data_IF_143914912998
#
_entry.id   IF_143914912998
#
_cell.length_a   1.000
_cell.length_b   1.000
_cell.length_c   1.000
_cell.angle_alpha   90.00
_cell.angle_beta   90.00
_cell.angle_gamma   90.00
#
_symmetry.space_group_name_H-M   'P 1'
#
loop_
_entity.id
_entity.type
_entity.pdbx_description
1 polymer ?
#
# COMPACT_ATOMS: atom_id res chain seq x y z
N UNK A 1 32.42 -26.14 38.46
CA UNK A 1 30.86 -26.14 39.04
C UNK A 1 30.60 -24.65 39.02
N UNK A 2 31.41 -23.90 40.03
CA UNK A 2 30.83 -22.19 40.83
C UNK A 2 30.32 -21.47 39.26
N UNK A 3 31.67 -21.02 38.21
CA UNK A 3 31.47 -20.29 36.81
C UNK A 3 30.04 -20.77 36.32
N UNK A 4 30.68 -22.37 35.46
CA UNK A 4 29.18 -22.46 34.88
C UNK A 4 27.82 -22.23 35.41
N UNK A 5 27.36 -21.84 36.66
CA UNK A 5 26.19 -21.40 37.41
C UNK A 5 26.33 -20.46 37.25
N UNK A 6 27.41 -19.78 37.53
CA UNK A 6 27.48 -18.03 37.17
C UNK A 6 27.28 -17.55 35.82
N UNK A 7 27.55 -18.24 34.97
CA UNK A 7 27.60 -17.94 33.54
C UNK A 7 25.90 -18.01 33.08
N UNK A 8 25.26 -19.57 33.38
CA UNK A 8 23.91 -19.64 33.16
C UNK A 8 23.26 -18.81 34.03
N UNK A 9 23.23 -18.77 34.91
CA UNK A 9 22.73 -17.26 35.51
C UNK A 9 22.72 -15.98 35.04
N UNK A 10 23.83 -15.29 34.57
CA UNK A 10 24.12 -14.22 33.52
C UNK A 10 23.11 -14.43 32.20
N UNK A 11 23.22 -15.60 31.60
CA UNK A 11 22.55 -15.69 30.19
C UNK A 11 21.17 -16.29 30.72
N UNK A 12 20.55 -16.33 31.59
CA UNK A 12 18.95 -16.20 32.14
C UNK A 12 18.52 -14.63 32.08
N UNK A 13 19.33 -13.99 32.87
CA UNK A 13 18.98 -12.42 32.84
C UNK A 13 19.25 -11.58 31.33
N UNK A 14 20.03 -12.39 30.81
CA UNK A 14 19.78 -11.53 29.34
C UNK A 14 19.03 -12.03 28.67
N UNK A 15 18.59 -13.14 28.39
CA UNK A 15 17.68 -13.78 27.59
C UNK A 15 15.98 -13.03 28.85
N UNK A 16 16.04 -12.92 29.92
CA UNK A 16 14.52 -12.02 30.33
C UNK A 16 14.76 -10.83 29.58
N UNK A 17 16.07 -10.43 29.72
CA UNK A 17 16.03 -8.83 29.31
C UNK A 17 15.48 -8.56 27.79
N UNK A 18 16.43 -9.49 27.06
CA UNK A 18 16.01 -9.94 25.25
C UNK A 18 14.32 -9.98 25.33
N UNK A 19 13.82 -10.78 26.27
CA UNK A 19 12.03 -11.15 26.06
C UNK A 19 11.32 -9.66 26.50
N UNK A 20 12.04 -8.81 27.60
CA UNK A 20 11.09 -7.63 28.41
C UNK A 20 11.44 -6.67 27.13
N UNK A 21 12.52 -6.49 26.13
CA UNK A 21 12.64 -5.39 25.33
C UNK A 21 11.95 -5.79 24.03
N UNK A 22 11.79 -7.56 23.47
CA UNK A 22 11.09 -7.83 22.52
C UNK A 22 9.29 -7.38 22.85
N UNK A 23 8.51 -7.82 23.80
CA UNK A 23 7.37 -7.44 24.54
C UNK A 23 7.16 -5.58 24.54
N UNK A 24 8.06 -5.07 25.06
CA UNK A 24 7.78 -3.76 24.91
C UNK A 24 7.92 -3.30 23.85
N UNK A 25 8.59 -3.39 22.58
CA UNK A 25 8.67 -3.10 21.18
C UNK A 25 7.59 -3.50 21.09
N UNK A 26 7.19 -4.78 21.03
CA UNK A 26 5.64 -5.35 20.17
C UNK A 26 4.53 -4.47 21.26
N UNK A 27 4.62 -4.05 22.04
CA UNK A 27 3.25 -3.60 22.76
C UNK A 27 3.32 -2.05 22.06
N UNK A 28 4.20 -1.45 21.89
CA UNK A 28 4.19 -0.16 21.45
C UNK A 28 4.57 0.81 20.07
N UNK A 29 4.98 -0.59 19.51
CA UNK A 29 4.87 -0.30 18.40
C UNK A 29 3.90 -1.33 17.27
N UNK A 30 4.11 -2.53 17.24
CA UNK A 30 3.32 -3.45 16.55
C UNK A 30 2.37 -3.88 17.22
N UNK A 31 1.82 -3.79 18.19
CA UNK A 31 0.33 -4.15 18.75
C UNK A 31 -0.30 -2.66 18.13
N UNK A 32 -0.73 -1.67 18.54
CA UNK A 32 -1.07 -0.75 18.04
C UNK A 32 -1.31 -0.43 16.24
N UNK A 33 0.03 -0.59 15.69
CA UNK A 33 0.20 -0.94 14.23
C UNK A 33 -1.30 -1.56 13.66
N UNK A 34 -0.92 -3.31 14.31
CA UNK A 34 -2.24 -4.34 13.61
C UNK A 34 -3.51 -3.65 14.38
N UNK A 35 -3.72 -3.18 15.56
CA UNK A 35 -5.36 -2.52 15.81
C UNK A 35 -5.42 -1.86 15.00
N UNK A 36 -4.99 -0.98 14.37
CA UNK A 36 -5.12 0.30 13.20
C UNK A 36 -5.67 -0.65 11.90
N UNK A 37 -4.57 -1.66 11.63
CA UNK A 37 -4.99 -2.89 10.57
C UNK A 37 -6.32 -3.07 10.14
N UNK A 38 -6.80 -3.15 11.28
CA UNK A 38 -8.52 -4.23 11.17
C UNK A 38 -9.63 -3.30 11.36
N UNK A 39 -8.78 -1.62 11.74
CA UNK A 39 -10.47 -0.65 11.82
C UNK A 39 -10.40 -0.54 10.12
N UNK A 40 -11.78 -0.22 9.75
CA UNK A 40 -12.15 0.39 8.64
C UNK A 40 -13.31 1.52 8.97
N UNK A 41 -13.27 2.53 7.76
CA UNK A 41 -14.54 3.81 7.87
C UNK A 41 -14.88 3.46 6.77
N UNK A 42 -16.76 3.31 6.20
CA UNK A 42 -17.10 2.88 4.98
C UNK A 42 -17.42 4.61 5.17
N UNK A 43 -17.37 5.05 3.50
CA UNK A 43 -17.68 6.30 3.68
C UNK A 43 -18.05 6.31 2.15
N UNK A 44 -19.84 6.63 2.30
CA UNK A 44 -20.38 6.38 0.70
C UNK A 44 -19.75 8.04 1.02
N UNK A 45 -19.50 8.33 -0.88
CA UNK A 45 -18.42 9.38 -1.45
C UNK A 45 -19.82 9.78 -2.17
N UNK A 46 -20.53 8.99 -3.29
CA UNK A 46 -21.94 9.26 -3.59
C UNK A 46 -22.52 8.30 -3.77
N UNK A 47 -23.62 8.46 -4.77
CA UNK A 47 -24.49 7.35 -4.91
C UNK A 47 -23.99 6.17 -5.46
N UNK A 48 -22.98 6.29 -6.23
CA UNK A 48 -22.34 4.96 -7.48
C UNK A 48 -20.65 4.58 -6.54
N UNK A 49 -20.19 5.55 -5.54
CA UNK A 49 -18.81 5.13 -4.96
C UNK A 49 -19.09 4.93 -3.88
N UNK A 50 -18.61 4.10 -3.02
CA UNK A 50 -18.08 3.88 -1.48
C UNK A 50 -17.06 3.22 -1.55
N UNK A 51 -16.00 4.39 -0.48
CA UNK A 51 -15.14 4.21 0.08
C UNK A 51 -15.02 3.15 0.85
N UNK A 52 -13.74 2.19 1.37
CA UNK A 52 -13.58 1.53 2.15
C UNK A 52 -12.37 1.99 3.08
N UNK A 53 -12.24 3.22 3.82
CA UNK A 53 -10.30 3.66 4.14
C UNK A 53 -9.92 2.59 5.41
N UNK A 54 -8.85 2.48 5.32
CA UNK A 54 -8.61 1.69 6.72
C UNK A 54 -8.39 0.30 7.10
N UNK A 55 -7.90 -0.25 7.63
CA UNK A 55 -7.72 -1.89 7.55
C UNK A 55 -7.10 -2.34 6.68
N UNK A 56 -5.89 -2.57 6.52
CA UNK A 56 -4.84 -2.43 5.58
C UNK A 56 -4.77 -1.18 4.68
N UNK A 57 -5.01 -1.40 3.27
CA UNK A 57 -4.97 -0.31 2.03
C UNK A 57 -6.31 -0.13 2.39
N UNK A 58 -6.35 1.47 1.45
CA UNK A 58 -7.99 1.77 1.25
C UNK A 58 -8.15 1.47 -0.10
N UNK A 59 -9.60 1.02 -0.01
CA UNK A 59 -10.13 0.52 -1.16
C UNK A 59 -11.34 1.31 -1.62
N UNK A 60 -11.87 0.86 -2.82
CA UNK A 60 -13.24 1.70 -3.57
C UNK A 60 -14.10 0.35 -4.23
N UNK A 61 -15.45 1.01 -3.86
CA UNK A 61 -16.42 0.08 -4.79
C UNK A 61 -17.19 0.81 -5.88
N UNK A 62 -17.11 0.89 -6.87
CA UNK A 62 -17.58 1.44 -7.81
C UNK A 62 -19.15 0.70 -8.59
N UNK A 63 -19.87 1.19 -8.04
CA UNK A 63 -21.36 0.37 -8.41
C UNK A 63 -21.99 1.03 -9.70
N UNK A 64 -22.22 0.32 -10.76
CA UNK A 64 -23.33 1.22 -11.77
C UNK A 64 -24.09 -0.25 -12.40
N UNK A 65 -25.12 0.04 -13.30
CA UNK A 65 -26.14 -0.95 -13.60
C UNK A 65 -25.97 -2.39 -13.60
N UNK A 66 -24.80 -2.45 -14.25
CA UNK A 66 -24.47 -3.70 -14.87
C UNK A 66 -23.17 -4.19 -14.55
N UNK A 67 -22.35 -3.39 -13.68
CA UNK A 67 -21.04 -4.16 -13.18
C UNK A 67 -20.56 -3.08 -12.03
N UNK A 68 -20.15 -4.31 -11.15
CA UNK A 68 -19.46 -3.67 -9.92
C UNK A 68 -17.96 -3.56 -10.01
N UNK A 69 -17.11 -3.00 -9.86
CA UNK A 69 -15.40 -2.83 -9.69
C UNK A 69 -15.19 -2.35 -7.98
N UNK A 70 -14.47 -3.22 -7.64
CA UNK A 70 -13.84 -3.48 -6.48
C UNK A 70 -12.16 -2.90 -6.54
N UNK A 71 -11.58 -2.17 -6.20
CA UNK A 71 -10.17 -1.47 -6.03
C UNK A 71 -9.58 -1.88 -4.64
N UNK A 72 -8.83 -2.68 -5.08
CA UNK A 72 -7.99 -3.62 -3.69
C UNK A 72 -8.93 -4.44 -2.75
N UNK A 73 -8.66 -5.66 -2.23
CA UNK A 73 -9.44 -6.26 -1.35
C UNK A 73 -9.03 -6.63 -0.19
N UNK A 74 -8.02 -5.78 0.12
CA UNK A 74 -7.67 -5.92 2.34
C UNK A 74 -7.09 -7.03 2.42
N UNK A 75 -6.99 -7.41 3.53
CA UNK A 75 -6.46 -8.78 4.49
C UNK A 75 -7.30 -8.94 5.96
N UNK A 76 -7.49 -9.77 6.29
CA UNK A 76 -8.26 -10.32 7.35
C UNK A 76 -9.85 -10.18 7.10
N UNK A 77 -9.85 -9.32 8.82
CA UNK A 77 -11.61 -9.03 9.38
C UNK A 77 -11.78 -7.87 8.15
N UNK A 78 -10.95 -7.04 7.77
CA UNK A 78 -10.99 -6.55 6.84
C UNK A 78 -11.56 -6.32 5.44
N UNK A 79 -11.00 -7.75 4.98
CA UNK A 79 -11.51 -8.50 3.62
C UNK A 79 -12.88 -8.69 3.97
N UNK A 80 -13.38 -9.63 5.11
CA UNK A 80 -14.43 -10.15 4.85
C UNK A 80 -15.46 -9.13 5.22
N UNK A 81 -15.28 -7.99 5.91
CA UNK A 81 -16.68 -6.42 5.66
C UNK A 81 -16.17 -5.78 4.24
N UNK A 82 -15.25 -6.05 3.92
CA UNK A 82 -15.11 -5.62 2.48
C UNK A 82 -15.89 -6.13 1.78
N UNK A 83 -16.10 -7.69 1.58
CA UNK A 83 -16.44 -8.57 0.72
C UNK A 83 -18.05 -8.21 1.31
N UNK A 84 -18.28 -8.36 2.62
CA UNK A 84 -20.07 -8.61 3.03
C UNK A 84 -20.25 -6.94 2.47
N UNK A 85 -20.09 -5.97 2.01
CA UNK A 85 -20.25 -4.37 1.74
C UNK A 85 -20.62 -4.46 0.33
N UNK A 86 -19.39 -4.96 -0.73
CA UNK A 86 -19.46 -5.51 -1.85
C UNK A 86 -20.61 -6.34 -1.99
N UNK A 87 -21.12 -7.41 -1.81
CA UNK A 87 -22.34 -8.63 -1.88
C UNK A 87 -23.31 -7.49 -1.57
N UNK A 88 -23.38 -6.78 -0.60
CA UNK A 88 -24.81 -5.90 -0.58
C UNK A 88 -25.27 -5.15 -1.61
N UNK A 89 -24.00 -4.19 -1.72
CA UNK A 89 -24.09 -3.01 -2.77
C UNK A 89 -24.35 -3.72 -4.64
N UNK A 90 -23.72 -4.82 -4.57
CA UNK A 90 -23.89 -5.85 -6.10
C UNK A 90 -25.02 -6.47 -6.16
N UNK A 91 -25.68 -6.84 -5.56
CA UNK A 91 -26.82 -8.01 -5.51
C UNK A 91 -26.23 -8.84 -6.38
N UNK A 92 -27.16 -8.79 -7.68
CA UNK A 92 -26.44 -10.08 -8.99
C UNK A 92 -25.64 -9.84 -9.97
N UNK A 93 -25.18 -8.47 -9.58
CA UNK A 93 -24.06 -7.83 -10.88
C UNK A 93 -22.93 -8.37 -10.84
N UNK A 94 -22.28 -8.86 -11.63
CA UNK A 94 -20.99 -9.31 -11.89
C UNK A 94 -20.06 -8.06 -11.71
N UNK A 95 -18.79 -9.05 -10.53
CA UNK A 95 -17.81 -8.13 -9.99
C UNK A 95 -16.53 -8.11 -10.42
N UNK A 96 -16.10 -6.97 -10.77
CA UNK A 96 -14.52 -7.09 -11.02
C UNK A 96 -13.80 -6.29 -10.26
N UNK A 97 -12.31 -7.07 -10.10
CA UNK A 97 -11.65 -6.63 -8.92
C UNK A 97 -10.60 -6.40 -9.55
N UNK A 98 -9.49 -5.38 -8.67
CA UNK A 98 -8.91 -4.55 -9.70
C UNK A 98 -7.03 -4.64 -8.23
N UNK A 99 -6.21 -5.22 -8.05
CA UNK A 99 -5.20 -5.30 -7.30
C UNK A 99 -4.84 -3.78 -8.13
N UNK A 100 -3.95 -2.94 -7.44
CA UNK A 100 -3.12 -2.13 -7.40
C UNK A 100 -1.85 -2.87 -7.22
N UNK A 101 -1.76 -3.64 -6.44
CA UNK A 101 -0.20 -4.37 -6.36
C UNK A 101 -1.08 -5.59 -5.39
N UNK A 102 0.28 -6.56 -5.29
CA UNK A 102 0.28 -7.46 -4.54
C UNK A 102 0.37 -7.88 -3.01
N UNK A 103 0.98 -6.58 -2.31
CA UNK A 103 0.86 -6.78 -1.02
C UNK A 103 -0.54 -7.17 0.09
N UNK A 104 -0.20 -8.03 1.18
CA UNK A 104 -1.40 -8.73 1.67
C UNK A 104 -2.37 -8.04 1.80
N UNK A 105 -2.34 -6.56 2.26
CA UNK A 105 -3.83 -5.74 2.21
C UNK A 105 -4.23 -4.90 0.96
N UNK A 106 -3.59 -4.99 -0.17
CA UNK A 106 -4.12 -5.22 -0.93
C UNK A 106 -5.11 -5.96 -1.69
N UNK A 107 -4.70 -7.21 -1.68
CA UNK A 107 -4.92 -8.54 -2.64
C UNK A 107 -5.31 -10.00 -1.84
N UNK A 108 -5.23 -10.33 -0.60
CA UNK A 108 -5.62 -11.57 0.18
C UNK A 108 -6.94 -11.31 0.15
N UNK A 109 -7.66 -10.61 0.39
CA UNK A 109 -9.30 -10.73 -0.03
C UNK A 109 -9.78 -11.18 -1.37
N UNK A 110 -8.97 -11.35 -2.39
CA UNK A 110 -9.14 -11.61 -3.55
C UNK A 110 -9.57 -13.34 -3.52
N UNK A 111 -9.14 -13.89 -2.38
CA UNK A 111 -10.08 -15.14 -2.10
C UNK A 111 -11.31 -15.47 -2.25
N UNK A 112 -12.14 -14.27 -1.39
CA UNK A 112 -13.76 -14.48 -1.20
C UNK A 112 -14.43 -13.81 -2.61
N UNK A 113 -13.53 -13.59 -4.17
CA UNK A 113 -13.85 -13.38 -5.19
C UNK A 113 -14.10 -14.48 -6.27
N UNK A 114 -13.91 -15.71 -5.60
CA UNK A 114 -13.43 -16.83 -6.59
C UNK A 114 -14.51 -16.63 -7.63
N UNK A 115 -14.02 -16.94 -8.74
CA UNK A 115 -15.18 -16.89 -10.20
C UNK A 115 -15.10 -15.80 -10.75
N UNK A 116 -14.81 -14.72 -9.79
CA UNK A 116 -14.68 -13.26 -10.53
C UNK A 116 -13.28 -12.83 -11.46
N UNK A 117 -13.91 -11.80 -12.39
CA UNK A 117 -12.09 -11.58 -12.76
C UNK A 117 -11.55 -10.98 -12.07
N UNK A 118 -10.08 -10.54 -11.73
CA UNK A 118 -9.25 -10.30 -10.87
C UNK A 118 -8.23 -9.77 -11.92
N UNK A 119 -8.05 -8.28 -11.69
CA UNK A 119 -6.82 -7.97 -12.38
C UNK A 119 -5.57 -7.55 -12.00
N UNK A 120 -4.77 -7.71 -12.38
CA UNK A 120 -3.34 -6.97 -11.31
C UNK A 120 -2.42 -6.98 -12.43
N UNK A 121 -0.85 -6.12 -12.22
CA UNK A 121 -0.06 -5.37 -13.17
C UNK A 121 0.93 -6.87 -13.74
N UNK A 122 1.14 -6.91 -14.98
CA UNK A 122 1.38 -7.60 -15.73
C UNK A 122 3.14 -7.98 -15.90
N UNK A 123 3.86 -7.21 -15.00
CA UNK A 123 4.98 -7.66 -14.63
C UNK A 123 5.40 -9.09 -13.54
N UNK A 124 4.53 -9.53 -12.92
CA UNK A 124 4.41 -10.32 -11.90
C UNK A 124 4.08 -11.91 -12.92
N UNK A 125 4.96 -12.59 -12.48
CA UNK A 125 4.66 -14.15 -13.22
C UNK A 125 3.83 -14.73 -11.74
N UNK A 126 3.03 -15.82 -12.66
CA UNK A 126 2.20 -16.36 -11.55
C UNK A 126 2.68 -17.22 -10.37
N UNK A 127 3.94 -17.92 -10.51
CA UNK A 127 4.69 -18.50 -9.28
C UNK A 127 5.13 -17.09 -8.07
N UNK A 128 5.86 -16.55 -9.05
CA UNK A 128 5.96 -14.89 -7.67
C UNK A 128 4.54 -14.39 -7.03
N UNK A 129 3.58 -14.09 -7.68
CA UNK A 129 2.36 -14.17 -6.72
C UNK A 129 2.14 -15.06 -6.02
N UNK A 130 2.31 -16.25 -6.11
CA UNK A 130 1.72 -17.74 -5.32
C UNK A 130 2.66 -17.63 -4.22
N UNK A 131 3.65 -17.34 -4.51
CA UNK A 131 4.95 -17.37 -3.53
C UNK A 131 4.25 -16.13 -2.81
N UNK A 132 4.21 -14.97 -2.71
CA UNK A 132 3.97 -14.10 -1.81
C UNK A 132 2.69 -13.61 -1.84
N UNK A 133 1.79 -13.63 -2.13
CA UNK A 133 0.25 -13.63 -2.08
C UNK A 133 -0.80 -15.07 -1.43
N UNK A 134 -0.63 -15.84 -1.79
CA UNK A 134 -0.93 -17.13 -2.14
C UNK A 134 -1.69 -17.56 -3.50
N UNK A 135 -1.90 -19.09 -3.68
CA UNK A 135 -2.68 -19.38 -4.76
C UNK A 135 -4.09 -18.93 -5.09
N UNK A 136 -4.60 -19.04 -3.58
CA UNK A 136 -6.49 -18.41 -3.53
C UNK A 136 -6.32 -17.09 -4.09
N UNK A 137 -5.73 -15.77 -3.99
CA UNK A 137 -5.72 -14.98 -4.61
C UNK A 137 -5.23 -14.65 -5.80
N UNK A 138 -4.55 -15.68 -6.12
CA UNK A 138 -4.25 -15.08 -8.00
C UNK A 138 -4.94 -14.85 -8.87
N UNK A 139 -4.94 -13.47 -9.60
CA UNK A 139 -5.06 -12.73 -10.10
C UNK A 139 -5.36 -13.75 -11.86
N UNK A 140 -7.11 -13.20 -12.57
CA UNK A 140 -6.82 -13.94 -13.62
C UNK A 140 -6.56 -13.24 -14.96
N UNK A 141 -6.43 -11.87 -14.72
CA UNK A 141 -5.81 -11.32 -15.64
C UNK A 141 -4.66 -10.32 -15.88
N UNK A 142 -4.08 -10.53 -16.00
CA UNK A 142 -2.90 -9.13 -16.22
C UNK A 142 -2.60 -8.15 -16.78
N UNK A 143 -2.89 -6.58 -16.25
CA UNK A 143 -2.83 -5.76 -17.39
C UNK A 143 -1.22 -5.18 -17.91
N UNK A 144 -1.18 -5.64 -19.00
CA UNK A 144 0.54 -5.54 -19.29
C UNK A 144 0.84 -3.55 -19.52
N UNK A 145 -0.02 -2.66 -19.88
CA UNK A 145 0.32 -1.32 -19.61
C UNK A 145 -1.15 -0.33 -19.50
N UNK A 146 -2.24 -0.38 -20.37
CA UNK A 146 -3.44 0.42 -20.05
C UNK A 146 -4.33 -0.29 -20.46
N UNK A 147 -5.91 -0.23 -19.66
CA UNK A 147 -7.43 -0.50 -19.97
C UNK A 147 -8.47 0.64 -19.53
N UNK A 148 -9.27 0.34 -20.53
CA UNK A 148 -10.54 1.38 -20.17
C UNK A 148 -11.21 1.07 -19.84
N UNK A 149 -12.14 0.85 -19.17
CA UNK A 149 -12.93 0.20 -18.28
C UNK A 149 -14.38 1.18 -18.27
N UNK A 150 -15.43 0.57 -19.47
CA UNK A 150 -17.27 1.88 -19.20
C UNK A 150 -17.63 1.18 -17.91
N UNK A 151 -18.09 2.32 -17.60
CA UNK A 151 -19.06 1.85 -16.10
C UNK A 151 -20.25 3.08 -16.72
N UNK A 152 -21.37 2.38 -17.13
CA UNK A 152 -22.45 3.49 -17.26
C UNK A 152 -22.07 4.57 -18.12
N UNK A 153 -22.17 6.31 -17.62
CA UNK A 153 -21.83 7.09 -18.08
C UNK A 153 -20.21 7.62 -18.11
N UNK A 154 -19.43 6.81 -16.72
CA UNK A 154 -17.91 6.95 -16.68
C UNK A 154 -17.08 6.02 -17.04
N UNK A 155 -15.70 6.67 -17.16
CA UNK A 155 -14.81 5.74 -17.83
C UNK A 155 -13.75 5.52 -16.23
N UNK A 156 -13.46 4.21 -16.17
CA UNK A 156 -12.70 3.56 -15.39
C UNK A 156 -11.33 3.66 -16.01
N UNK A 157 -10.01 4.07 -15.65
CA UNK A 157 -8.86 3.76 -16.76
C UNK A 157 -7.87 3.06 -15.18
N UNK A 158 -7.35 2.00 -15.80
CA UNK A 158 -6.16 1.32 -15.40
C UNK A 158 -5.12 1.96 -16.43
N UNK A 159 -4.10 2.27 -14.89
CA UNK A 159 -2.24 2.04 -16.26
C UNK A 159 -1.85 1.68 -15.32
N UNK A 160 -0.82 0.52 -15.63
CA UNK A 160 0.22 0.08 -15.12
C UNK A 160 1.63 1.06 -15.04
N UNK A 161 2.28 0.99 -13.98
CA UNK A 161 3.64 1.49 -13.73
C UNK A 161 4.47 0.84 -14.06
N UNK A 162 4.28 0.42 -15.47
CA UNK A 162 5.53 -0.36 -16.32
C UNK A 162 7.03 -0.57 -15.73
N UNK A 163 7.38 0.31 -14.52
CA UNK A 163 8.84 0.51 -13.87
C UNK A 163 8.74 0.04 -12.60
N UNK A 164 9.60 -0.81 -11.69
CA UNK A 164 9.41 -1.04 -10.36
C UNK A 164 9.26 0.88 -9.81
N UNK A 165 8.49 1.24 -8.65
CA UNK A 165 8.23 1.90 -7.82
C UNK A 165 7.92 1.24 -6.75
N UNK A 166 6.95 1.23 -6.36
CA UNK A 166 6.40 0.51 -5.10
C UNK A 166 6.79 -0.79 -4.52
N UNK A 167 6.05 -1.53 -6.16
CA UNK A 167 6.12 -3.36 -6.55
C UNK A 167 7.11 -2.70 -7.83
N UNK A 168 7.29 -4.15 -8.18
CA UNK A 168 7.65 -4.59 -10.09
C UNK A 168 6.59 -4.32 -10.52
N UNK A 169 5.24 -3.57 -10.66
CA UNK A 169 4.01 -3.99 -11.44
C UNK A 169 3.12 -3.24 -10.34
N UNK A 170 2.50 -1.98 -10.40
CA UNK A 170 1.79 -0.93 -9.55
C UNK A 170 0.79 -0.87 -10.48
N UNK A 171 -0.41 -1.05 -10.53
CA UNK A 171 -1.40 -0.45 -11.06
C UNK A 171 -2.40 0.96 -10.71
N UNK A 172 -2.33 2.14 -11.29
CA UNK A 172 -3.14 3.57 -10.45
C UNK A 172 -4.60 3.36 -11.42
N UNK A 173 -5.87 3.95 -10.52
CA UNK A 173 -7.04 3.30 -11.28
C UNK A 173 -7.56 5.32 -11.05
N UNK A 174 -8.29 5.41 -12.17
CA UNK A 174 -8.51 7.06 -12.38
C UNK A 174 -10.33 6.69 -13.08
N UNK A 175 -10.82 7.30 -11.90
CA UNK A 175 -12.52 7.69 -12.53
C UNK A 175 -12.31 9.21 -12.93
N UNK A 176 -12.88 8.74 -14.21
CA UNK A 176 -12.56 10.17 -14.93
C UNK A 176 -14.31 11.37 -15.07
N UNK A 177 -15.07 10.81 -14.47
CA UNK A 177 -16.23 11.84 -14.04
C UNK A 177 -15.64 12.06 -12.59
N UNK A 178 -15.25 11.62 -11.76
CA UNK A 178 -15.13 12.31 -10.32
C UNK A 178 -13.62 13.11 -10.27
N UNK A 179 -12.99 12.74 -11.57
CA UNK A 179 -11.19 13.44 -11.71
C UNK A 179 -10.73 12.73 -10.41
N UNK A 180 -10.80 11.28 -9.95
CA UNK A 180 -10.26 11.17 -8.63
C UNK A 180 -9.67 9.62 -9.10
N UNK A 181 -7.99 9.22 -8.93
CA UNK A 181 -7.24 8.33 -8.98
C UNK A 181 -7.30 7.73 -7.37
N UNK A 182 -7.01 6.57 -7.57
CA UNK A 182 -6.96 5.26 -6.37
C UNK A 182 -5.25 5.18 -6.96
N UNK A 183 -4.29 5.12 -5.78
CA UNK A 183 -3.11 5.21 -6.13
C UNK A 183 -2.28 3.98 -5.68
N UNK A 184 -2.91 3.52 -5.12
CA UNK A 184 -2.40 2.08 -4.31
C UNK A 184 -0.94 2.53 -3.41
N UNK A 185 -0.02 1.87 -3.26
CA UNK A 185 0.95 2.13 -2.34
C UNK A 185 2.01 3.20 -3.29
N UNK A 186 2.17 3.43 -4.43
CA UNK A 186 2.36 4.38 -5.28
C UNK A 186 2.60 6.04 -4.38
N UNK A 187 1.49 5.86 -3.98
CA UNK A 187 1.02 7.45 -3.40
C UNK A 187 0.14 7.04 -1.61
N UNK A 188 1.04 7.16 -1.15
CA UNK A 188 0.60 7.32 0.36
C UNK A 188 0.97 9.12 0.86
N UNK A 189 -0.32 9.24 1.93
CA UNK A 189 -0.79 10.26 2.80
C UNK A 189 0.00 10.24 3.74
N UNK A 190 0.85 11.17 4.26
CA UNK A 190 1.75 11.27 5.73
C UNK A 190 2.34 10.32 6.02
N UNK A 191 2.67 8.93 5.45
CA UNK A 191 2.96 8.01 6.15
C UNK A 191 4.53 7.46 4.87
N UNK A 192 5.07 6.73 5.73
CA UNK A 192 6.61 7.06 5.28
C UNK A 192 6.59 5.06 4.89
N UNK A 193 7.14 5.07 3.62
CA UNK A 193 6.51 4.08 2.93
C UNK A 193 7.36 2.77 3.43
N UNK A 194 6.49 1.58 3.38
CA UNK A 194 8.07 0.46 3.08
C UNK A 194 9.09 -0.07 2.52
N UNK A 195 10.72 0.41 1.84
CA UNK A 195 10.96 0.39 0.48
C UNK A 195 11.81 -0.94 0.64
N UNK A 196 10.83 -2.43 0.42
CA UNK A 196 11.63 -3.18 0.41
C UNK A 196 11.50 -3.66 -1.01
N UNK A 197 12.38 -4.90 -1.46
CA UNK A 197 12.73 -5.65 -2.56
C UNK A 197 12.81 -4.98 -3.91
N UNK A 198 12.38 -4.89 -4.59
CA UNK A 198 12.12 -4.04 -5.78
C UNK A 198 12.15 -2.61 -5.81
N UNK A 199 11.54 -1.82 -4.77
CA UNK A 199 10.85 -0.85 -4.39
C UNK A 199 12.20 0.04 -5.08
N UNK A 200 12.02 1.07 -5.69
CA UNK A 200 12.64 1.94 -6.39
C UNK A 200 12.34 3.93 -6.35
N UNK A 201 13.10 4.73 -5.03
CA UNK A 201 13.27 5.54 -4.74
C UNK A 201 12.99 6.75 -6.22
N UNK A 202 13.72 6.37 -6.75
CA UNK A 202 13.87 7.21 -8.48
C UNK A 202 12.42 6.80 -9.17
N UNK A 203 12.08 5.38 -8.88
CA UNK A 203 10.78 5.14 -9.80
C UNK A 203 9.70 5.67 -9.03
N UNK A 204 9.40 6.64 -7.88
CA UNK A 204 8.58 7.00 -7.35
C UNK A 204 8.52 8.28 -8.16
N UNK A 205 9.87 9.14 -8.05
CA UNK A 205 9.70 10.15 -8.85
C UNK A 205 9.63 10.34 -9.81
N UNK A 206 9.48 9.51 -10.45
CA UNK A 206 8.90 8.97 -12.10
C UNK A 206 7.36 9.04 -12.07
N UNK A 207 7.39 8.45 -11.60
CA UNK A 207 5.76 7.79 -11.36
C UNK A 207 4.87 9.75 -11.06
N UNK A 208 5.45 10.36 -9.84
CA UNK A 208 4.89 11.50 -9.51
C UNK A 208 5.04 12.22 -10.61
N UNK A 209 5.89 13.01 -11.79
CA UNK A 209 6.27 13.43 -13.01
C UNK A 209 5.22 13.07 -13.53
N UNK A 210 4.86 11.56 -13.63
CA UNK A 210 4.11 11.38 -14.93
C UNK A 210 2.36 11.09 -14.75
N UNK A 211 1.97 10.82 -13.47
CA UNK A 211 0.83 10.46 -13.50
C UNK A 211 0.10 12.26 -13.50
N UNK A 212 0.30 12.94 -12.93
CA UNK A 212 -0.65 14.12 -13.33
C UNK A 212 -0.68 14.67 -14.68
N UNK A 213 0.57 14.05 -15.22
CA UNK A 213 0.65 14.29 -17.15
C UNK A 213 -0.94 13.52 -17.81
N UNK A 214 -0.94 12.68 -17.03
CA UNK A 214 -1.90 11.46 -17.51
C UNK A 214 -3.31 11.82 -17.27
N UNK A 215 -3.79 12.53 -16.29
CA UNK A 215 -4.75 12.81 -15.75
C UNK A 215 -5.24 13.96 -15.20
N UNK A 216 -6.35 14.29 -15.10
CA UNK A 216 -6.78 15.78 -14.74
C UNK A 216 -7.40 15.22 -13.39
N UNK A 217 -6.49 14.93 -12.02
CA UNK A 217 -6.44 14.90 -10.86
C UNK A 217 -7.14 15.68 -9.71
N UNK A 218 -8.44 15.74 -9.22
CA UNK A 218 -8.74 16.70 -8.40
C UNK A 218 -8.75 15.74 -6.60
N UNK A 219 -9.30 14.65 -6.71
CA UNK A 219 -9.25 13.77 -5.59
C UNK A 219 -8.11 12.50 -5.84
N UNK A 220 -7.58 12.62 -4.70
CA UNK A 220 -6.66 10.92 -4.33
C UNK A 220 -6.87 10.22 -2.91
N UNK A 221 -7.56 8.67 -3.82
CA UNK A 221 -7.45 7.67 -2.24
C UNK A 221 -5.72 7.26 -2.39
N UNK A 222 -4.97 7.72 -1.48
CA UNK A 222 -4.36 7.01 -1.71
C UNK A 222 -4.32 5.60 -1.22
N UNK A 223 -2.84 4.77 -1.33
CA UNK A 223 -2.70 3.23 -0.31
C UNK A 223 -3.12 3.09 0.89
N UNK A 224 -2.53 4.43 1.63
CA UNK A 224 -2.62 4.32 3.48
C UNK A 224 -2.65 6.14 3.55
N UNK A 225 -3.20 6.06 4.61
CA UNK A 225 -3.62 7.76 4.97
C UNK A 225 -5.30 8.01 4.47
N UNK A 226 -5.59 9.77 4.81
CA UNK A 226 -6.49 10.08 4.36
C UNK A 226 -6.87 10.76 2.98
N UNK A 227 -8.22 10.47 2.20
CA UNK A 227 -8.25 10.70 0.63
C UNK A 227 -8.13 12.46 0.40
N UNK A 228 -6.87 12.88 0.08
CA UNK A 228 -6.85 14.58 -0.45
C UNK A 228 -7.01 14.51 -1.86
N UNK A 229 -6.06 15.99 -2.58
CA UNK A 229 -6.28 16.20 -3.53
C UNK A 229 -4.82 15.75 -4.09
N UNK A 230 -4.34 16.91 -4.81
CA UNK A 230 -2.83 16.95 -5.67
C UNK A 230 -1.81 17.16 -5.05
N UNK A 231 -1.82 17.82 -3.80
CA UNK A 231 -1.28 17.91 -2.74
C UNK A 231 -0.45 17.18 -2.15
N UNK A 232 -1.48 15.86 -2.10
CA UNK A 232 -0.88 14.24 -1.36
C UNK A 232 0.25 13.65 -2.52
N UNK A 233 0.35 14.06 -3.63
CA UNK A 233 1.37 13.30 -4.64
C UNK A 233 2.56 14.74 -4.48
N UNK A 234 2.09 15.74 -3.95
CA UNK A 234 3.54 17.00 -4.30
C UNK A 234 3.44 16.60 -2.62
N UNK A 235 3.20 16.50 -1.71
CA UNK A 235 3.71 15.76 -0.12
C UNK A 235 4.45 14.69 -0.19
N UNK A 236 4.05 13.68 -0.71
CA UNK A 236 5.02 12.71 -1.15
C UNK A 236 6.23 12.92 -1.90
N UNK A 237 5.80 13.65 -2.70
CA UNK A 237 7.35 13.74 -3.61
C UNK A 237 8.42 14.33 -3.08
N UNK A 238 7.95 15.62 -2.42
CA UNK A 238 9.06 16.23 -1.46
C UNK A 238 9.67 15.24 -0.32
N UNK A 239 8.91 14.43 0.59
CA UNK A 239 9.28 13.46 1.35
C UNK A 239 10.29 12.64 0.50
N UNK A 240 10.18 12.12 -0.55
CA UNK A 240 11.35 11.61 -1.60
C UNK A 240 12.21 12.42 -1.46
N UNK A 241 12.07 13.16 -1.98
CA UNK A 241 13.38 14.73 -2.45
C UNK A 241 14.51 14.91 -0.98
N UNK A 242 13.50 15.07 -0.08
CA UNK A 242 14.24 15.08 1.43
C UNK A 242 14.84 14.12 1.99
N UNK A 243 14.19 12.69 1.75
CA UNK A 243 15.38 11.64 2.16
C UNK A 243 16.19 11.44 1.37
N UNK A 244 16.19 11.67 0.34
CA UNK A 244 17.63 11.55 -0.82
C UNK A 244 18.52 12.97 -0.41
N UNK A 245 18.20 13.98 0.08
CA UNK A 245 18.97 14.70 0.42
C UNK A 245 19.42 14.19 1.62
N UNK A 246 18.90 13.91 2.74
CA UNK A 246 19.32 13.53 3.71
C UNK A 246 19.96 11.88 3.74
N UNK A 247 20.17 11.17 2.64
CA UNK A 247 20.81 10.32 2.49
C UNK A 247 22.20 10.43 2.05
N UNK A 248 22.44 11.86 1.21
CA UNK A 248 23.64 12.19 0.95
C UNK A 248 24.53 13.52 1.90
N UNK A 249 23.58 14.18 2.79
CA UNK A 249 23.99 15.00 3.25
C UNK A 249 23.77 15.16 5.16
N UNK A 250 25.23 14.32 5.15
CA UNK A 250 24.97 14.15 7.32
C UNK A 250 24.06 15.47 7.90
N UNK A 251 24.45 16.77 7.22
CA UNK A 251 24.16 17.97 8.10
C UNK A 251 22.91 18.23 7.98
N UNK A 252 22.13 17.78 6.67
CA UNK A 252 20.32 17.99 6.93
C UNK A 252 19.77 17.08 7.59
N UNK A 253 20.62 15.63 7.64
CA UNK A 253 19.61 14.87 8.19
C UNK A 253 18.66 14.83 8.82
N UNK A 254 19.01 14.88 10.62
CA UNK A 254 18.60 15.27 11.52
C UNK A 254 17.46 15.90 11.30
N UNK A 255 17.65 16.76 11.08
CA UNK A 255 16.96 18.17 10.77
C UNK A 255 15.28 17.43 9.67
N UNK A 256 15.98 16.70 8.31
CA UNK A 256 14.99 16.40 7.34
C UNK A 256 13.94 14.71 8.02
N UNK A 257 14.53 14.28 9.00
CA UNK A 257 13.97 12.90 9.66
C UNK A 257 13.18 13.79 10.90
N UNK A 258 12.98 14.71 11.24
CA UNK A 258 12.42 15.66 12.47
C UNK A 258 11.36 16.21 11.69
N UNK A 259 11.35 16.73 10.78
CA UNK A 259 10.10 16.77 9.98
C UNK A 259 8.98 15.97 9.38
N UNK A 260 9.38 15.27 9.14
CA UNK A 260 8.53 13.87 9.11
C UNK A 260 8.43 12.57 10.13
N UNK A 261 8.80 13.20 11.31
CA UNK A 261 8.68 12.11 12.53
C UNK A 261 7.55 11.64 12.49
N UNK A 262 6.07 12.00 12.41
CA UNK A 262 5.06 11.48 12.38
C UNK A 262 4.38 10.76 11.44
N UNK A 263 5.25 10.82 10.54
CA UNK A 263 4.85 10.01 9.13
C UNK A 263 5.42 8.40 9.34
N UNK A 264 6.34 8.69 10.49
CA UNK A 264 6.49 6.80 11.10
C UNK A 264 5.39 5.96 11.35
N UNK A 265 5.40 4.61 10.77
CA UNK A 265 4.55 3.75 11.32
C UNK A 265 5.37 2.96 12.06
N UNK A 266 6.38 2.39 11.76
CA UNK A 266 7.11 1.25 12.34
C UNK A 266 8.85 1.74 12.42
N UNK A 267 9.22 1.86 13.60
CA UNK A 267 10.89 2.98 13.30
C UNK A 267 11.57 1.99 12.20
N UNK A 268 12.22 0.92 12.52
CA UNK A 268 12.77 0.25 11.33
C UNK A 268 12.58 -0.14 10.23
N UNK A 269 11.37 -0.05 9.63
CA UNK A 269 10.88 -0.27 8.47
C UNK A 269 10.09 0.77 7.87
N UNK A 270 9.19 1.29 8.13
CA UNK A 270 8.08 2.22 7.76
C UNK A 270 8.77 3.38 8.66
N UNK A 271 9.79 4.45 8.56
CA UNK A 271 9.98 5.41 8.95
C UNK A 271 11.08 6.19 7.83
N UNK A 272 11.32 7.66 8.30
CA UNK A 272 12.03 8.71 7.27
C UNK A 272 13.68 7.91 7.66
N UNK A 273 14.10 7.20 8.64
CA UNK A 273 15.34 6.46 8.74
C UNK A 273 15.30 5.17 8.64
N UNK A 274 14.30 4.45 8.07
CA UNK A 274 14.28 3.54 6.64
C UNK A 274 14.37 3.99 5.75
N UNK A 275 14.01 4.42 5.17
CA UNK A 275 14.25 5.26 3.73
C UNK A 275 15.48 5.64 3.32
N UNK A 276 15.88 6.67 4.34
CA UNK A 276 17.20 6.65 3.86
C UNK A 276 17.79 5.81 4.26
N UNK A 277 18.09 4.77 4.85
CA UNK A 277 18.84 3.23 4.95
C UNK A 277 18.90 2.82 3.90
N UNK A 278 17.16 2.28 3.28
CA UNK A 278 16.96 2.10 1.58
C UNK A 278 17.60 2.96 0.94
N UNK A 279 17.59 3.82 0.66
CA UNK A 279 18.29 4.76 -0.53
C UNK A 279 19.63 4.59 -0.25
N UNK A 280 20.67 4.49 0.12
CA UNK A 280 21.85 4.33 0.47
C UNK A 280 22.16 2.71 0.42
N UNK A 281 21.41 2.02 0.43
CA UNK A 281 21.74 0.26 0.23
C UNK A 281 21.68 0.53 -1.87
N UNK A 282 20.64 1.41 -1.84
CA UNK A 282 20.37 1.35 -3.34
C UNK A 282 21.63 2.10 -4.02
N UNK A 283 22.07 2.80 -3.85
CA UNK A 283 22.93 3.70 -4.44
C UNK A 283 24.55 3.18 -4.13
N UNK A 284 24.64 2.16 -3.30
CA UNK A 284 25.68 1.52 -3.32
C UNK A 284 25.70 0.58 -4.11
N UNK A 285 24.57 0.14 -5.05
CA UNK A 285 24.21 -1.14 -5.65
C UNK A 285 24.64 -0.65 -7.32
N UNK A 286 24.47 0.23 -7.41
CA UNK A 286 24.89 1.21 -8.55
C UNK A 286 25.98 1.33 -9.20
#
# INVERSE_FOLDING_TARGET
MKILKKTLKWLGIIILLLVAVGATLYMIYLRPFMQKMKQTTIVNYDKELTLVLGGGGNSGILVSDSLVIVIDTKMDEAAEQLFKTVKELAGNKPILVINTHYHPDHSTGNSFYTGQTIIAGGNYTKEFWVKEAGEKTLPTQWLQDRMDIKMGDDTVTLLNLAKNVHTASDIVVYLHKRKMLFGGDVILNKQAPAIMGVSDPDGYLMAFDMIPKQFDIQKIVPGHGAVGGIEVINDFKQYFIDMKTAATNQSKKDELVAKYKDWGQIPMFMSPGATISAIKKKGEQK
#
